data_IF_272965416701
#
_entry.id   IF_272965416701
#
_cell.length_a   1.000
_cell.length_b   1.000
_cell.length_c   1.000
_cell.angle_alpha   90.00
_cell.angle_beta   90.00
_cell.angle_gamma   90.00
#
_symmetry.space_group_name_H-M   'P 1'
#
loop_
_entity.id
_entity.type
_entity.pdbx_description
1 polymer ?
#
# COMPACT_ATOMS: atom_id res chain seq x y z
N UNK A 1 8.39 16.52 -27.19
CA UNK A 1 7.76 16.08 -26.49
C UNK A 1 6.03 16.07 -25.83
N UNK A 2 5.23 16.35 -26.91
CA UNK A 2 3.61 16.43 -26.49
C UNK A 2 2.61 15.91 -27.58
N UNK A 3 3.72 15.53 -28.64
CA UNK A 3 3.19 15.19 -30.31
C UNK A 3 3.30 13.66 -30.43
N UNK A 4 4.18 12.96 -29.25
CA UNK A 4 4.11 11.50 -29.69
C UNK A 4 2.65 11.13 -28.88
N UNK A 5 1.80 11.51 -28.75
CA UNK A 5 0.57 11.01 -27.73
C UNK A 5 -0.65 10.69 -28.74
N UNK A 6 -0.48 11.31 -29.89
CA UNK A 6 -1.42 11.29 -31.41
C UNK A 6 -1.61 10.49 -32.30
N UNK A 7 -0.45 10.17 -32.01
CA UNK A 7 -0.27 8.79 -33.39
C UNK A 7 -0.20 7.49 -33.36
N UNK A 8 -1.09 6.73 -32.75
CA UNK A 8 -1.04 5.11 -31.93
C UNK A 8 -2.52 5.16 -31.97
N UNK A 9 -3.13 5.47 -32.97
CA UNK A 9 -4.45 4.87 -33.35
C UNK A 9 -4.69 4.70 -34.57
N UNK A 10 -3.81 4.22 -35.55
CA UNK A 10 -4.33 4.44 -37.21
C UNK A 10 -2.84 3.00 -37.56
N UNK A 11 -2.86 1.86 -37.78
CA UNK A 11 -2.79 1.40 -39.10
C UNK A 11 -2.46 -0.10 -39.12
N UNK A 12 -3.33 -0.93 -40.05
CA UNK A 12 -3.59 -2.56 -39.59
C UNK A 12 -2.34 -3.30 -40.77
N UNK A 13 -1.86 -3.91 -40.02
CA UNK A 13 -0.53 -4.88 -41.21
C UNK A 13 -1.26 -6.19 -41.51
N UNK A 14 -0.95 -6.82 -42.43
CA UNK A 14 -1.98 -7.66 -42.92
C UNK A 14 -1.28 -9.06 -42.82
N UNK A 15 -1.86 -10.27 -42.59
CA UNK A 15 -1.40 -11.48 -43.24
C UNK A 15 -2.91 -12.29 -43.42
N UNK A 16 -2.87 -12.92 -44.51
CA UNK A 16 -3.84 -13.83 -45.20
C UNK A 16 -3.37 -15.23 -45.33
N UNK A 17 -3.96 -16.44 -44.61
CA UNK A 17 -4.47 -17.11 -45.57
C UNK A 17 -5.88 -18.04 -45.13
N UNK A 18 -6.68 -19.35 -45.73
CA UNK A 18 -7.47 -19.15 -46.83
C UNK A 18 -8.75 -19.34 -46.35
N UNK A 19 -9.88 -19.03 -47.32
CA UNK A 19 -11.27 -19.26 -47.00
C UNK A 19 -11.63 -20.77 -46.81
N UNK A 20 -12.58 -20.48 -45.70
CA UNK A 20 -13.14 -21.99 -45.01
C UNK A 20 -14.64 -21.54 -44.44
N UNK A 21 -15.77 -21.79 -44.49
CA UNK A 21 -16.94 -21.73 -44.57
C UNK A 21 -17.19 -21.02 -42.76
N UNK A 22 -18.26 -19.85 -42.54
CA UNK A 22 -18.84 -19.39 -41.35
C UNK A 22 -19.62 -20.71 -41.07
N UNK A 23 -20.11 -20.68 -39.49
CA UNK A 23 -21.11 -20.34 -38.82
C UNK A 23 -21.36 -19.27 -38.21
N UNK A 24 -22.29 -18.82 -37.75
CA UNK A 24 -23.20 -17.32 -37.01
C UNK A 24 -22.38 -17.47 -35.39
N UNK A 25 -21.73 -16.06 -35.35
CA UNK A 25 -22.07 -16.01 -33.80
C UNK A 25 -22.01 -14.36 -33.70
N UNK A 26 -23.37 -14.16 -33.35
CA UNK A 26 -23.56 -13.02 -32.81
C UNK A 26 -22.88 -11.92 -32.42
N UNK A 27 -22.99 -10.63 -32.96
CA UNK A 27 -21.80 -9.81 -32.50
C UNK A 27 -22.07 -8.69 -30.60
N UNK A 28 -21.33 -9.05 -29.95
CA UNK A 28 -21.26 -8.33 -29.21
C UNK A 28 -21.36 -6.54 -28.89
N UNK A 29 -22.41 -5.76 -28.46
CA UNK A 29 -22.57 -4.60 -28.68
C UNK A 29 -21.02 -3.35 -28.84
N UNK A 30 -21.46 -2.79 -29.52
CA UNK A 30 -20.35 -1.79 -29.25
C UNK A 30 -19.97 -0.74 -28.12
N UNK A 31 -20.27 -1.05 -27.30
CA UNK A 31 -20.13 0.23 -26.24
C UNK A 31 -18.93 0.07 -25.51
N UNK A 32 -17.58 -0.68 -26.04
CA UNK A 32 -16.17 -0.93 -25.57
C UNK A 32 -15.75 0.10 -26.13
N UNK A 33 -16.04 1.91 -26.47
CA UNK A 33 -14.74 2.36 -27.21
C UNK A 33 -14.82 3.33 -26.14
N UNK A 34 -13.65 4.22 -25.54
CA UNK A 34 -13.26 5.20 -25.08
C UNK A 34 -14.28 5.62 -23.16
N UNK A 35 -12.97 4.64 -22.82
CA UNK A 35 -12.71 5.62 -20.95
C UNK A 35 -11.36 6.32 -21.36
N UNK A 36 -10.95 7.44 -21.90
CA UNK A 36 -9.59 8.32 -22.27
C UNK A 36 -9.07 8.16 -20.57
N UNK A 37 -7.80 8.55 -20.05
CA UNK A 37 -7.37 8.39 -19.02
C UNK A 37 -7.43 10.04 -19.02
N UNK A 38 -8.63 10.73 -18.33
CA UNK A 38 -8.45 12.10 -17.73
C UNK A 38 -7.50 12.52 -17.43
N UNK A 39 -6.65 12.94 -17.31
CA UNK A 39 -5.50 13.99 -16.98
C UNK A 39 -5.41 15.18 -16.53
N UNK A 40 -6.66 15.64 -15.58
CA UNK A 40 -6.75 17.03 -14.90
C UNK A 40 -5.44 17.44 -13.69
N UNK A 41 -5.03 18.79 -13.60
CA UNK A 41 -4.41 19.16 -13.06
C UNK A 41 -4.26 19.60 -11.82
N UNK A 42 -5.59 18.63 -10.78
CA UNK A 42 -5.24 18.62 -9.61
C UNK A 42 -5.00 17.52 -9.44
N UNK A 43 -4.33 17.55 -8.52
CA UNK A 43 -2.88 16.61 -8.29
C UNK A 43 -3.33 14.86 -7.44
N UNK A 44 -4.69 14.19 -8.21
CA UNK A 44 -4.59 12.99 -7.37
C UNK A 44 -5.42 12.51 -9.05
N UNK A 45 -4.44 11.53 -9.83
CA UNK A 45 -4.51 10.75 -11.20
C UNK A 45 -4.86 9.54 -10.76
N UNK A 46 -5.82 9.03 -11.30
CA UNK A 46 -6.09 7.58 -10.72
C UNK A 46 -6.10 6.81 -12.25
N UNK A 47 -5.92 5.54 -12.47
CA UNK A 47 -5.91 4.79 -14.04
C UNK A 47 -7.08 3.25 -13.38
N UNK A 48 -7.73 3.65 -14.62
CA UNK A 48 -8.35 2.16 -14.29
C UNK A 48 -7.85 1.00 -15.73
N UNK A 49 -7.65 -0.36 -15.83
CA UNK A 49 -7.90 -0.58 -16.81
C UNK A 49 -8.74 -2.53 -16.88
N UNK A 50 -9.45 -2.23 -17.93
CA UNK A 50 -10.19 -3.65 -17.99
C UNK A 50 -11.16 -3.68 -16.99
N UNK A 51 -11.74 -2.59 -16.28
CA UNK A 51 -12.66 -2.16 -15.19
C UNK A 51 -13.73 -1.27 -15.50
N UNK A 52 -15.20 -1.33 -15.14
CA UNK A 52 -16.29 -0.63 -15.44
C UNK A 52 -16.25 -0.22 -13.80
N UNK A 53 -16.05 1.10 -13.87
CA UNK A 53 -16.11 2.23 -12.82
C UNK A 53 -17.60 2.67 -12.58
N UNK A 54 -18.60 2.74 -11.72
CA UNK A 54 -19.36 3.67 -11.69
C UNK A 54 -19.56 5.17 -11.57
N UNK A 55 -20.04 6.53 -11.96
CA UNK A 55 -19.87 7.74 -11.47
C UNK A 55 -19.79 8.17 -9.98
N UNK A 56 -19.98 7.44 -9.26
CA UNK A 56 -19.57 7.64 -7.78
C UNK A 56 -18.46 6.77 -7.22
N UNK A 57 -18.11 5.78 -7.81
CA UNK A 57 -16.74 4.84 -7.69
C UNK A 57 -15.75 5.78 -8.11
N UNK A 58 -15.53 6.48 -9.50
CA UNK A 58 -15.07 7.51 -10.15
C UNK A 58 -14.37 8.52 -9.41
N UNK A 59 -15.32 8.98 -8.58
CA UNK A 59 -15.38 10.65 -7.93
C UNK A 59 -14.84 10.12 -6.32
N UNK A 60 -15.01 8.80 -5.48
CA UNK A 60 -13.97 8.66 -4.63
C UNK A 60 -12.81 8.08 -4.95
N UNK A 61 -12.58 7.69 -5.97
CA UNK A 61 -11.02 7.22 -6.68
C UNK A 61 -10.41 8.59 -6.57
N UNK A 62 -10.91 9.93 -6.98
CA UNK A 62 -10.35 11.15 -7.41
C UNK A 62 -9.73 12.10 -6.38
N UNK A 63 -10.55 11.40 -5.20
CA UNK A 63 -9.87 12.37 -3.32
C UNK A 63 -8.61 11.52 -3.05
N UNK A 64 -8.28 10.44 -3.99
CA UNK A 64 -6.95 10.03 -4.14
C UNK A 64 -6.61 9.29 -2.74
N UNK A 65 -5.26 8.93 -2.19
CA UNK A 65 -4.82 8.25 -1.16
C UNK A 65 -4.64 9.03 0.26
N UNK A 66 -4.28 10.45 0.03
CA UNK A 66 -4.58 11.32 1.15
C UNK A 66 -5.77 11.64 1.31
N UNK A 67 -7.07 11.29 1.04
CA UNK A 67 -8.16 11.79 1.38
C UNK A 67 -8.55 11.07 2.92
N UNK A 68 -8.97 11.18 3.93
CA UNK A 68 -9.72 10.62 4.98
C UNK A 68 -11.03 10.55 5.05
N UNK A 69 -11.81 9.95 4.94
CA UNK A 69 -13.26 10.02 4.89
C UNK A 69 -13.44 10.21 6.49
N UNK A 70 -14.20 11.65 7.01
CA UNK A 70 -14.74 11.36 7.97
C UNK A 70 -15.39 10.63 8.39
N UNK A 71 -15.02 9.33 9.81
CA UNK A 71 -15.36 8.00 9.72
C UNK A 71 -16.97 8.87 11.18
N UNK A 72 -17.36 8.74 10.96
CA UNK A 72 -18.82 9.06 12.14
C UNK A 72 -17.78 8.77 13.59
N UNK A 73 -17.26 9.86 13.92
CA UNK A 73 -16.67 9.66 15.06
C UNK A 73 -17.37 8.95 16.69
N UNK A 74 -16.95 7.87 17.18
CA UNK A 74 -17.36 7.87 18.50
C UNK A 74 -17.75 8.57 19.99
N UNK A 75 -17.02 9.70 19.62
CA UNK A 75 -17.37 10.92 20.48
C UNK A 75 -18.89 11.22 20.24
N UNK A 76 -19.54 10.90 19.24
CA UNK A 76 -20.95 10.84 19.34
C UNK A 76 -21.68 10.04 20.31
N UNK A 77 -21.14 8.86 20.44
CA UNK A 77 -21.54 7.50 20.94
C UNK A 77 -21.19 7.64 22.80
N UNK A 78 -19.98 7.85 22.75
CA UNK A 78 -19.61 8.37 24.55
C UNK A 78 -20.41 9.60 24.81
N UNK A 79 -20.45 10.34 23.78
CA UNK A 79 -21.16 12.26 24.42
C UNK A 79 -22.83 11.66 24.91
N UNK A 80 -22.82 10.54 23.95
CA UNK A 80 -24.49 9.87 23.85
C UNK A 80 -24.76 9.61 25.41
N UNK A 81 -23.63 8.50 25.65
CA UNK A 81 -23.40 7.84 26.73
C UNK A 81 -23.13 8.78 28.12
N UNK A 82 -22.32 9.98 28.29
CA UNK A 82 -22.37 10.84 29.29
C UNK A 82 -23.54 11.67 29.55
N UNK A 83 -24.25 11.88 28.27
CA UNK A 83 -25.44 12.68 27.79
C UNK A 83 -26.68 11.76 28.79
N UNK A 84 -26.55 11.01 28.72
CA UNK A 84 -27.62 9.90 28.82
C UNK A 84 -27.49 9.66 30.65
N UNK A 85 -26.33 9.50 31.18
CA UNK A 85 -25.87 9.80 32.45
C UNK A 85 -26.40 10.63 33.23
N UNK A 86 -25.82 12.07 32.94
CA UNK A 86 -26.45 13.38 33.08
C UNK A 86 -28.02 13.71 32.82
N UNK A 87 -28.50 13.01 32.10
CA UNK A 87 -29.78 13.27 32.33
C UNK A 87 -30.74 12.59 32.71
N UNK A 88 -30.26 11.07 33.23
CA UNK A 88 -30.90 9.98 34.28
C UNK A 88 -30.36 10.76 36.22
N UNK A 89 -29.22 11.18 35.89
CA UNK A 89 -29.14 11.96 37.23
C UNK A 89 -29.85 12.96 37.79
N UNK A 90 -30.41 13.48 36.61
CA UNK A 90 -31.30 15.14 37.22
C UNK A 90 -32.94 15.26 36.89
N UNK A 91 -33.41 13.63 36.38
CA UNK A 91 -35.02 13.42 35.99
C UNK A 91 -35.97 14.06 36.69
N UNK A 92 -35.70 14.74 37.94
CA UNK A 92 -36.48 15.13 38.99
C UNK A 92 -36.91 16.61 38.45
N UNK A 93 -36.12 16.89 37.51
CA UNK A 93 -36.10 18.42 37.30
C UNK A 93 -36.90 18.89 35.99
N UNK A 94 -37.48 17.73 35.80
CA UNK A 94 -38.33 18.11 34.22
C UNK A 94 -37.30 18.88 33.15
N UNK A 95 -36.58 18.55 32.88
CA UNK A 95 -35.90 19.16 31.88
C UNK A 95 -36.17 18.15 30.59
N UNK A 96 -36.12 19.23 29.28
CA UNK A 96 -36.40 18.37 28.10
C UNK A 96 -35.14 18.24 27.59
N UNK A 97 -34.76 16.82 28.35
CA UNK A 97 -33.26 16.16 28.03
C UNK A 97 -32.87 16.07 26.43
N UNK A 98 -34.35 16.08 25.80
CA UNK A 98 -34.18 15.80 24.22
C UNK A 98 -33.62 16.95 23.59
N UNK A 99 -34.15 18.65 24.19
CA UNK A 99 -33.30 19.68 23.65
C UNK A 99 -32.07 19.85 24.11
N UNK A 100 -31.84 19.95 25.37
CA UNK A 100 -30.75 20.20 25.67
C UNK A 100 -29.40 19.10 25.41
N UNK A 101 -30.08 17.95 24.55
CA UNK A 101 -28.98 16.87 24.32
C UNK A 101 -28.79 17.31 22.39
N UNK A 102 -29.86 17.57 21.71
CA UNK A 102 -29.75 17.99 20.54
C UNK A 102 -29.33 19.92 20.53
N UNK A 103 -28.94 19.94 21.34
CA UNK A 103 -28.47 21.89 21.28
C UNK A 103 -26.96 21.32 21.97
N UNK A 104 -26.31 20.51 22.76
CA UNK A 104 -25.32 20.40 23.11
C UNK A 104 -24.50 19.34 21.72
N UNK A 105 -24.85 18.54 20.87
CA UNK A 105 -24.64 17.82 19.97
C UNK A 105 -24.31 18.66 18.76
N UNK A 106 -25.21 19.73 18.63
CA UNK A 106 -25.21 20.88 17.72
C UNK A 106 -24.32 21.35 17.85
N UNK A 107 -23.77 21.74 19.09
CA UNK A 107 -22.83 23.17 19.49
C UNK A 107 -21.08 22.57 19.48
N UNK A 108 -20.81 21.05 20.17
CA UNK A 108 -19.72 20.35 20.13
C UNK A 108 -19.59 20.22 19.08
N UNK A 109 -20.23 19.10 18.25
CA UNK A 109 -19.58 18.93 16.69
C UNK A 109 -20.76 19.36 15.67
N UNK A 110 -20.29 20.37 15.11
CA UNK A 110 -20.65 20.17 13.62
C UNK A 110 -20.03 19.22 13.01
N UNK A 111 -20.08 17.66 13.15
CA UNK A 111 -20.10 17.08 11.92
C UNK A 111 -20.71 17.11 10.88
N UNK A 112 -20.16 18.05 9.67
CA UNK A 112 -19.98 17.69 8.66
C UNK A 112 -19.47 16.66 8.27
N UNK A 113 -20.64 15.70 7.29
CA UNK A 113 -19.49 14.44 6.91
C UNK A 113 -19.12 15.27 5.69
N UNK A 114 -17.65 15.02 5.41
CA UNK A 114 -16.57 15.77 4.39
C UNK A 114 -17.45 14.54 2.64
N UNK A 115 -17.87 13.44 3.13
CA UNK A 115 -18.50 12.46 1.83
C UNK A 115 -20.00 12.42 2.24
N UNK A 116 -20.87 12.28 1.18
CA UNK A 116 -21.74 11.82 0.94
C UNK A 116 -22.27 10.62 0.89
N UNK A 117 -23.41 10.13 1.24
CA UNK A 117 -24.08 8.83 1.29
C UNK A 117 -23.70 7.74 0.50
N UNK A 118 -23.83 8.43 -0.77
CA UNK A 118 -23.74 7.93 -1.87
C UNK A 118 -22.22 7.69 -2.39
N UNK A 119 -21.31 8.65 -2.45
CA UNK A 119 -20.03 8.24 -2.39
C UNK A 119 -19.79 6.95 -0.96
N UNK A 120 -19.87 7.27 0.12
CA UNK A 120 -19.85 5.89 1.45
C UNK A 120 -20.24 5.13 0.64
N UNK A 121 -21.37 4.68 0.06
CA UNK A 121 -21.67 3.12 -0.35
C UNK A 121 -21.12 2.50 -1.50
N UNK A 122 -20.29 3.89 -2.43
CA UNK A 122 -19.59 3.76 -3.63
C UNK A 122 -17.89 3.25 -2.76
N UNK A 123 -17.52 3.44 -1.99
CA UNK A 123 -16.26 3.11 -1.42
C UNK A 123 -16.88 1.71 -0.85
N UNK A 124 -17.97 1.46 -0.21
CA UNK A 124 -17.75 -0.05 0.73
C UNK A 124 -18.03 -0.49 -0.39
N UNK A 125 -18.74 -0.27 -1.65
CA UNK A 125 -19.08 -1.28 -2.81
C UNK A 125 -17.13 -1.50 -3.67
N UNK A 126 -16.54 -0.59 -3.82
CA UNK A 126 -15.39 -1.07 -4.30
C UNK A 126 -14.41 -1.54 -3.14
N UNK A 127 -15.04 -1.51 -2.04
CA UNK A 127 -13.85 -2.54 -1.17
C UNK A 127 -14.29 -3.85 -0.91
N UNK A 128 -15.86 -4.48 -1.55
CA UNK A 128 -16.23 -5.61 -1.29
C UNK A 128 -16.04 -6.07 -2.76
N UNK A 129 -15.65 -5.64 -3.86
CA UNK A 129 -15.72 -6.12 -4.33
C UNK A 129 -14.26 -7.23 -4.93
N UNK A 130 -14.50 -8.67 -5.70
CA UNK A 130 -13.55 -9.21 -5.84
C UNK A 130 -12.74 -9.37 -6.91
N UNK A 131 -13.60 -8.56 -8.37
CA UNK A 131 -12.81 -8.83 -9.68
C UNK A 131 -12.08 -7.96 -9.66
N UNK A 132 -11.76 -6.97 -8.85
CA UNK A 132 -10.67 -5.53 -9.20
C UNK A 132 -9.76 -5.78 -8.05
N UNK A 133 -8.68 -5.23 -8.32
CA UNK A 133 -7.45 -5.11 -7.42
C UNK A 133 -6.83 -3.36 -7.56
N UNK A 134 -6.99 -2.77 -6.12
CA UNK A 134 -6.58 -1.02 -5.96
C UNK A 134 -5.41 -1.17 -5.21
N UNK A 135 -4.69 -0.86 -6.00
CA UNK A 135 -2.85 -0.72 -5.33
C UNK A 135 -2.96 1.12 -5.90
N UNK A 136 -1.71 1.16 -4.89
CA UNK A 136 -1.08 2.93 -5.43
C UNK A 136 0.05 2.72 -6.88
N UNK A 137 0.04 3.65 -7.51
CA UNK A 137 1.27 3.62 -8.50
C UNK A 137 2.59 3.49 -8.19
N UNK A 138 3.13 3.08 -8.85
CA UNK A 138 5.00 3.16 -8.16
C UNK A 138 5.21 4.47 -8.13
N UNK A 139 5.15 5.57 -8.99
CA UNK A 139 5.47 6.53 -8.53
C UNK A 139 3.86 7.65 -8.66
N UNK A 140 4.63 9.00 -8.53
CA UNK A 140 3.02 10.04 -8.00
C UNK A 140 1.98 9.67 -7.56
N UNK A 141 1.47 8.86 -6.36
CA UNK A 141 0.99 8.84 -5.59
C UNK A 141 -0.44 8.60 -6.14
N UNK A 142 -0.68 8.34 -7.19
CA UNK A 142 -2.08 7.78 -7.95
C UNK A 142 -2.85 6.42 -7.77
N UNK A 143 -3.87 6.46 -7.83
CA UNK A 143 -4.70 5.12 -7.57
C UNK A 143 -4.45 4.34 -8.84
N UNK A 144 -4.47 2.68 -8.73
CA UNK A 144 -4.79 2.51 -9.72
C UNK A 144 -5.89 1.46 -9.32
N UNK A 145 -6.46 1.28 -10.57
CA UNK A 145 -7.44 0.39 -10.23
C UNK A 145 -7.68 -1.31 -11.74
N UNK A 146 -7.61 -2.51 -11.70
CA UNK A 146 -7.23 -2.83 -12.49
C UNK A 146 -8.63 -3.74 -12.18
N UNK A 147 -8.56 -4.97 -13.09
CA UNK A 147 -9.02 -6.39 -13.16
C UNK A 147 -8.24 -7.69 -12.55
N UNK A 148 -8.71 -8.24 -11.71
CA UNK A 148 -7.89 -9.23 -10.79
C UNK A 148 -7.06 -10.07 -11.90
N UNK A 149 -7.79 -10.54 -12.72
CA UNK A 149 -7.03 -11.06 -14.11
C UNK A 149 -5.78 -10.73 -14.54
N UNK A 150 -6.19 -9.31 -14.78
CA UNK A 150 -4.52 -8.92 -15.59
C UNK A 150 -3.68 -8.57 -14.46
N UNK A 151 -4.07 -8.07 -13.13
CA UNK A 151 -2.92 -8.27 -11.85
C UNK A 151 -2.36 -9.68 -12.01
N UNK A 152 -3.70 -10.12 -11.85
CA UNK A 152 -2.82 -11.74 -11.84
C UNK A 152 -1.47 -12.21 -13.31
N UNK A 153 -1.95 -12.29 -14.20
CA UNK A 153 -1.45 -12.32 -15.65
C UNK A 153 0.15 -11.70 -15.03
N UNK A 154 0.17 -10.16 -14.69
CA UNK A 154 1.10 -9.58 -14.82
C UNK A 154 2.35 -10.01 -13.66
N UNK A 155 1.50 -10.54 -12.89
CA UNK A 155 2.54 -11.20 -11.12
C UNK A 155 3.15 -12.78 -11.58
N UNK A 156 1.87 -13.21 -12.58
CA UNK A 156 2.67 -14.34 -12.98
C UNK A 156 3.57 -14.75 -13.69
N UNK A 157 3.73 -13.90 -14.90
CA UNK A 157 4.42 -13.14 -15.93
C UNK A 157 6.00 -12.85 -15.06
N UNK A 158 5.51 -12.31 -13.96
CA UNK A 158 7.52 -11.87 -13.18
C UNK A 158 7.67 -13.43 -12.53
N UNK A 159 7.11 -13.84 -12.12
CA UNK A 159 7.27 -14.77 -10.91
C UNK A 159 7.65 -15.92 -11.90
N UNK A 160 7.23 -16.31 -13.20
CA UNK A 160 7.56 -17.35 -14.31
C UNK A 160 9.27 -17.13 -14.54
N UNK A 161 10.02 -15.82 -14.24
CA UNK A 161 10.55 -15.91 -14.96
C UNK A 161 12.62 -16.57 -14.10
N UNK A 162 12.44 -17.26 -14.26
CA UNK A 162 13.46 -18.45 -14.16
C UNK A 162 14.96 -17.82 -14.35
N UNK A 163 15.04 -16.75 -14.57
CA UNK A 163 16.48 -15.79 -14.32
C UNK A 163 16.47 -15.60 -12.75
N UNK A 164 15.38 -14.71 -12.11
CA UNK A 164 15.27 -14.24 -11.09
C UNK A 164 14.67 -15.06 -9.94
N UNK A 165 13.70 -16.10 -10.48
CA UNK A 165 12.72 -16.68 -9.00
C UNK A 165 13.25 -18.37 -9.48
N UNK A 166 13.00 -19.02 -8.29
CA UNK A 166 13.09 -20.67 -8.56
C UNK A 166 11.85 -20.59 -7.70
N UNK A 167 11.26 -21.90 -8.29
CA UNK A 167 10.20 -22.65 -7.88
C UNK A 167 10.63 -23.25 -6.43
N UNK A 168 9.44 -23.29 -5.05
CA UNK A 168 10.15 -23.73 -3.90
C UNK A 168 8.62 -24.98 -3.57
N UNK A 169 9.41 -26.24 -3.60
CA UNK A 169 8.29 -27.22 -3.54
C UNK A 169 7.86 -27.57 -2.17
N UNK A 170 8.47 -26.84 -0.58
CA UNK A 170 8.01 -26.88 0.23
C UNK A 170 8.27 -25.35 1.22
N UNK A 171 7.35 -25.01 1.83
CA UNK A 171 7.79 -23.92 2.52
C UNK A 171 8.86 -23.76 3.55
N UNK A 172 9.64 -22.71 3.05
CA UNK A 172 11.11 -22.36 3.62
C UNK A 172 11.02 -22.20 5.11
N UNK A 173 9.56 -21.59 5.56
CA UNK A 173 10.05 -20.49 6.83
C UNK A 173 10.64 -21.13 7.42
N UNK A 174 10.31 -22.87 8.40
CA UNK A 174 10.82 -23.03 9.71
C UNK A 174 12.42 -23.48 9.33
N UNK A 175 12.71 -23.98 8.24
CA UNK A 175 14.04 -23.96 8.04
C UNK A 175 14.76 -22.78 8.15
N UNK A 176 13.87 -21.55 7.46
CA UNK A 176 15.07 -20.43 7.36
C UNK A 176 14.98 -20.13 8.78
N UNK A 177 13.93 -19.48 9.65
CA UNK A 177 13.91 -19.74 11.02
C UNK A 177 14.76 -19.99 11.70
N UNK A 178 15.20 -20.90 11.72
CA UNK A 178 16.31 -21.99 12.30
C UNK A 178 17.32 -21.71 11.91
N UNK A 179 17.86 -21.21 10.65
CA UNK A 179 19.25 -20.65 9.98
C UNK A 179 19.33 -19.35 10.67
N UNK A 180 18.67 -18.60 10.82
CA UNK A 180 19.09 -17.63 11.35
C UNK A 180 19.01 -17.05 12.51
N UNK A 181 18.07 -18.11 13.67
CA UNK A 181 18.16 -18.11 15.08
C UNK A 181 19.90 -18.78 15.12
N UNK A 182 20.20 -19.53 14.37
CA UNK A 182 21.54 -20.12 14.70
C UNK A 182 22.65 -19.54 14.35
N UNK A 183 22.51 -18.47 13.53
CA UNK A 183 23.47 -17.28 12.79
C UNK A 183 23.47 -16.08 14.17
N UNK A 184 22.19 -15.65 14.35
CA UNK A 184 22.33 -14.92 15.25
C UNK A 184 22.99 -15.16 16.67
N UNK A 185 22.55 -16.13 17.20
CA UNK A 185 23.47 -17.03 18.49
C UNK A 185 24.98 -16.61 18.08
N UNK A 186 25.62 -17.19 16.77
CA UNK A 186 26.75 -17.05 16.20
C UNK A 186 27.56 -15.71 16.39
N UNK A 187 26.86 -14.98 16.17
CA UNK A 187 27.17 -13.58 16.15
C UNK A 187 27.22 -12.92 17.80
N UNK A 188 25.80 -13.48 18.71
CA UNK A 188 25.86 -13.14 19.76
C UNK A 188 27.54 -14.06 20.83
N UNK A 189 27.35 -15.18 20.29
CA UNK A 189 28.59 -15.83 21.19
C UNK A 189 30.36 -15.38 20.79
N UNK A 190 29.90 -14.52 19.43
CA UNK A 190 31.33 -13.90 18.81
C UNK A 190 31.47 -12.59 19.18
N UNK A 191 30.38 -12.10 19.68
CA UNK A 191 30.82 -10.51 20.74
C UNK A 191 30.43 -9.44 19.81
N UNK A 192 29.60 -9.88 18.26
CA UNK A 192 29.89 -8.91 17.07
C UNK A 192 28.45 -8.29 17.83
N UNK A 193 27.40 -9.27 18.94
CA UNK A 193 25.94 -8.47 18.97
C UNK A 193 26.05 -8.48 20.79
N UNK A 194 25.95 -7.27 21.42
CA UNK A 194 26.37 -7.46 22.21
C UNK A 194 24.71 -8.03 23.17
N UNK A 195 25.49 -8.97 24.35
CA UNK A 195 24.21 -10.09 24.70
C UNK A 195 23.27 -9.23 25.56
N UNK A 196 23.46 -8.43 26.26
CA UNK A 196 22.42 -7.62 26.60
C UNK A 196 21.21 -6.91 25.51
N UNK A 197 21.58 -6.41 24.29
CA UNK A 197 20.87 -6.60 23.36
C UNK A 197 19.99 -7.78 22.54
N UNK A 198 20.90 -9.02 22.63
CA UNK A 198 20.13 -10.01 22.23
C UNK A 198 18.58 -9.93 21.78
N UNK A 199 18.07 -9.81 23.19
CA UNK A 199 16.42 -9.52 22.98
C UNK A 199 16.13 -8.61 21.74
N UNK A 200 16.74 -7.78 21.00
CA UNK A 200 16.49 -6.81 20.25
C UNK A 200 16.31 -7.40 18.62
N UNK A 201 17.37 -8.89 18.51
CA UNK A 201 17.37 -9.10 17.40
C UNK A 201 16.54 -10.37 16.94
N UNK A 202 16.10 -11.38 18.12
CA UNK A 202 15.23 -12.15 17.83
C UNK A 202 13.85 -11.67 17.07
N UNK A 203 13.25 -12.53 17.08
CA UNK A 203 11.90 -12.58 15.54
C UNK A 203 10.39 -12.57 17.29
N UNK A 204 10.02 -11.77 17.02
CA UNK A 204 8.65 -11.85 18.27
C UNK A 204 7.80 -12.45 18.08
N UNK A 205 7.56 -13.69 18.12
CA UNK A 205 6.10 -14.51 18.09
C UNK A 205 6.52 -15.15 16.88
N UNK A 206 5.25 -15.76 16.02
CA UNK A 206 5.40 -16.85 15.44
C UNK A 206 5.83 -16.13 13.68
N UNK A 207 6.49 -16.57 13.09
CA UNK A 207 7.27 -15.66 11.59
C UNK A 207 6.46 -16.39 10.49
N UNK A 208 6.28 -15.36 9.62
CA UNK A 208 5.53 -15.65 9.13
C UNK A 208 5.80 -15.55 7.50
N UNK A 209 5.89 -15.95 6.48
CA UNK A 209 6.50 -15.76 4.96
C UNK A 209 6.18 -14.14 4.56
N UNK A 210 6.96 -13.94 3.81
CA UNK A 210 6.79 -12.28 3.22
C UNK A 210 5.77 -12.47 1.64
N UNK A 211 4.94 -11.39 2.33
CA UNK A 211 4.05 -11.10 1.08
C UNK A 211 4.25 -10.60 -0.38
N UNK A 212 4.29 -11.09 -1.21
CA UNK A 212 4.17 -10.75 -2.97
C UNK A 212 3.01 -10.06 -3.17
N UNK A 213 3.05 -8.63 -3.86
CA UNK A 213 2.32 -7.90 -4.67
C UNK A 213 2.94 -7.28 -5.66
N UNK A 214 2.79 -6.53 -6.45
CA UNK A 214 2.95 -5.63 -7.26
C UNK A 214 2.65 -4.56 -7.77
N UNK A 215 3.94 -3.64 -7.46
CA UNK A 215 3.07 -2.44 -7.66
C UNK A 215 2.67 -1.45 -9.18
N UNK A 216 1.81 -1.10 -10.05
CA UNK A 216 1.58 -0.86 -11.35
C UNK A 216 2.65 0.77 -11.68
N UNK A 217 3.54 0.55 -12.76
CA UNK A 217 4.54 1.35 -13.36
C UNK A 217 3.71 2.37 -14.17
N UNK A 218 2.64 2.95 -13.72
CA UNK A 218 1.64 3.40 -15.16
C UNK A 218 2.47 4.62 -15.74
N UNK A 219 3.71 4.84 -15.48
CA UNK A 219 4.69 6.06 -16.36
C UNK A 219 5.97 5.19 -17.22
N UNK A 220 5.42 4.03 -17.57
CA UNK A 220 5.98 3.34 -18.20
C UNK A 220 5.19 2.42 -19.51
N UNK A 221 5.16 1.99 -20.79
CA UNK A 221 4.75 1.64 -22.00
C UNK A 221 4.25 0.17 -20.99
N UNK A 222 2.82 0.09 -21.29
CA UNK A 222 2.40 -1.63 -21.15
C UNK A 222 2.10 -1.84 -19.98
N UNK A 223 2.26 -0.47 -18.65
CA UNK A 223 2.13 -0.70 -16.87
C UNK A 223 2.94 -2.03 -16.35
N UNK A 224 4.02 -2.05 -16.49
CA UNK A 224 4.74 -3.13 -16.11
C UNK A 224 4.09 -2.95 -14.66
N UNK A 225 4.30 -4.44 -14.17
CA UNK A 225 4.77 -4.49 -12.14
C UNK A 225 5.81 -3.75 -11.48
N UNK A 226 6.21 -3.13 -10.69
CA UNK A 226 6.93 -3.26 -10.06
C UNK A 226 6.94 -4.69 -8.32
N UNK A 227 7.97 -5.92 -8.79
CA UNK A 227 7.53 -6.45 -7.91
C UNK A 227 8.31 -6.24 -6.37
N UNK A 228 7.41 -6.49 -5.68
CA UNK A 228 7.94 -6.13 -3.89
C UNK A 228 7.39 -7.02 -3.51
N UNK A 229 8.36 -7.90 -2.16
CA UNK A 229 8.00 -8.71 -0.96
C UNK A 229 8.15 -7.72 0.22
N UNK A 230 6.94 -8.00 0.94
CA UNK A 230 7.00 -7.15 1.99
C UNK A 230 7.50 -8.27 3.45
N UNK A 231 9.05 -8.21 3.93
CA UNK A 231 9.05 -8.71 4.97
C UNK A 231 8.37 -8.94 6.44
N UNK A 232 7.26 -7.82 6.44
CA UNK A 232 6.58 -7.99 7.51
C UNK A 232 6.04 -9.22 8.25
N UNK A 233 6.25 -9.41 9.43
CA UNK A 233 6.35 -10.78 10.28
C UNK A 233 7.06 -11.67 9.77
N UNK A 234 8.40 -11.53 9.42
CA UNK A 234 9.13 -11.85 8.80
C UNK A 234 10.64 -12.70 9.72
N UNK A 235 11.44 -13.54 9.42
CA UNK A 235 12.15 -14.02 10.57
C UNK A 235 13.29 -12.86 10.65
N UNK A 236 13.86 -12.51 9.88
CA UNK A 236 15.04 -11.14 9.94
C UNK A 236 13.78 -9.83 9.84
N UNK A 237 13.01 -9.47 10.62
CA UNK A 237 12.39 -8.14 10.61
C UNK A 237 13.09 -7.38 11.90
N UNK A 238 13.17 -8.16 13.15
CA UNK A 238 13.53 -7.83 14.33
C UNK A 238 15.08 -7.11 14.17
N UNK A 239 15.73 -8.13 13.25
CA UNK A 239 17.46 -8.21 12.96
C UNK A 239 17.40 -7.03 12.80
N UNK A 240 16.28 -6.65 11.40
CA UNK A 240 16.82 -5.77 10.68
C UNK A 240 16.76 -4.23 10.79
N UNK A 241 15.33 -4.12 11.61
CA UNK A 241 15.09 -3.16 12.73
C UNK A 241 16.13 -2.44 13.56
N UNK A 242 16.79 -4.05 14.60
CA UNK A 242 18.10 -3.20 15.31
C UNK A 242 18.82 -3.05 14.19
N UNK A 243 19.81 -3.54 13.35
CA UNK A 243 20.40 -2.34 12.10
C UNK A 243 20.06 -0.90 11.94
N UNK A 244 18.67 -1.19 11.41
CA UNK A 244 18.33 0.34 11.37
C UNK A 244 18.22 1.28 12.40
N UNK A 245 18.11 0.73 13.69
CA UNK A 245 18.26 1.78 14.69
C UNK A 245 19.73 2.20 14.87
N UNK A 246 20.52 1.14 14.95
CA UNK A 246 22.25 1.25 15.20
C UNK A 246 22.41 2.35 13.91
N UNK A 247 21.83 1.96 12.42
CA UNK A 247 22.35 3.07 11.45
C UNK A 247 21.61 4.54 11.30
N UNK A 248 20.22 4.41 11.99
CA UNK A 248 19.79 5.81 11.92
C UNK A 248 20.69 7.02 12.49
N UNK A 249 21.47 7.06 13.79
CA UNK A 249 22.09 8.46 13.91
C UNK A 249 22.94 8.54 12.65
N UNK A 250 23.77 7.64 11.75
CA UNK A 250 24.64 8.03 11.06
C UNK A 250 24.13 8.65 9.69
N UNK A 251 22.67 8.37 9.74
CA UNK A 251 22.06 8.65 8.18
C UNK A 251 21.66 10.56 8.38
N UNK A 252 20.96 10.39 9.72
CA UNK A 252 21.15 11.67 10.33
C UNK A 252 21.85 12.59 10.93
N UNK A 253 22.77 12.61 10.60
CA UNK A 253 24.27 13.67 10.80
C UNK A 253 25.02 13.43 9.84
N UNK A 254 24.66 12.46 8.77
CA UNK A 254 25.61 13.00 7.13
C UNK A 254 24.75 13.64 6.58
N UNK A 255 25.70 14.88 5.61
CA UNK A 255 25.12 15.45 4.79
C UNK A 255 24.34 14.90 3.74
N UNK A 256 23.32 15.59 3.55
CA UNK A 256 21.95 15.04 2.55
C UNK A 256 22.48 14.38 1.28
N UNK A 257 23.60 14.38 1.05
CA UNK A 257 24.06 13.70 -0.35
C UNK A 257 24.79 12.17 0.22
N UNK A 258 24.44 11.49 0.31
CA UNK A 258 25.05 10.15 -0.04
C UNK A 258 24.71 9.31 -1.72
N UNK A 259 26.07 8.72 -2.22
CA UNK A 259 26.09 9.53 -3.60
C UNK A 259 25.62 7.59 -3.63
N UNK A 260 24.41 8.05 -4.38
CA UNK A 260 23.91 5.96 -4.31
C UNK A 260 24.43 5.31 -5.32
N UNK A 261 25.52 6.57 -6.48
CA UNK A 261 26.30 5.37 -7.51
C UNK A 261 27.52 4.58 -6.19
N UNK A 262 27.92 4.74 -5.28
CA UNK A 262 29.04 3.77 -4.99
C UNK A 262 28.42 3.58 -3.27
N UNK A 263 28.37 2.33 -2.81
CA UNK A 263 28.52 1.89 -1.54
C UNK A 263 29.78 1.74 -1.02
N UNK A 264 30.97 2.15 -1.43
CA UNK A 264 32.28 2.36 -0.70
C UNK A 264 32.38 3.88 -0.03
N UNK A 265 31.30 5.01 -0.71
CA UNK A 265 31.17 6.31 0.08
C UNK A 265 30.42 6.08 1.19
N UNK A 266 29.09 5.48 1.27
CA UNK A 266 28.60 4.64 2.86
C UNK A 266 29.35 4.38 3.71
N UNK A 267 31.00 3.26 3.17
CA UNK A 267 31.45 2.67 3.94
C UNK A 267 32.57 3.65 4.41
N UNK A 268 33.05 4.54 3.74
CA UNK A 268 34.00 5.49 4.01
C UNK A 268 33.26 6.82 4.92
N UNK A 269 32.09 7.01 5.04
CA UNK A 269 31.54 8.07 5.83
C UNK A 269 31.51 7.60 7.40
N UNK A 270 31.26 6.07 7.58
CA UNK A 270 31.21 4.71 8.38
C UNK A 270 32.15 4.66 9.17
N UNK A 271 33.52 4.72 8.47
CA UNK A 271 34.49 4.63 9.52
C UNK A 271 35.65 6.02 9.69
N UNK A 272 34.60 6.71 9.31
CA UNK A 272 35.21 8.21 9.54
C UNK A 272 34.47 8.25 11.01
N UNK A 273 33.84 8.14 11.26
CA UNK A 273 32.95 8.06 12.58
C UNK A 273 33.98 7.43 13.87
N UNK A 274 35.02 7.75 14.15
CA UNK A 274 35.90 6.98 14.72
C UNK A 274 34.48 7.22 16.97
N UNK A 275 33.43 7.53 16.52
CA UNK A 275 32.97 7.82 17.90
C UNK A 275 32.27 6.52 18.35
N UNK A 276 31.99 5.98 17.60
CA UNK A 276 30.59 4.57 17.67
C UNK A 276 31.43 3.46 18.57
N UNK A 277 32.30 3.20 19.04
CA UNK A 277 32.62 1.88 19.67
C UNK A 277 32.04 2.43 21.18
N UNK A 278 32.51 3.37 21.04
CA UNK A 278 31.95 3.93 22.72
C UNK A 278 30.73 3.92 23.16
N UNK A 279 29.96 4.11 21.64
CA UNK A 279 28.10 3.97 22.33
C UNK A 279 27.48 2.80 22.45
N UNK A 280 28.01 1.90 21.38
CA UNK A 280 27.38 0.52 21.50
C UNK A 280 27.86 -0.14 23.15
N UNK A 281 28.84 0.29 23.69
CA UNK A 281 28.94 -0.05 25.04
C UNK A 281 28.10 0.62 25.49
N UNK A 282 27.43 1.23 25.95
CA UNK A 282 26.34 1.95 26.52
C UNK A 282 24.48 1.31 25.76
N UNK A 283 24.90 0.14 25.24
CA UNK A 283 23.33 0.00 24.80
C UNK A 283 22.98 -0.92 24.93
#
# INVERSE_FOLDING_TARGET
MYDQLKEIAETPGSVTPPLGTKPEHKQLPQRMRNMKAQSNRSKTGFYSCRVYLDTYELKVLQYGLKYIPARKFSVKAQLEEEIKDISNRYIHLQVNSKLIRDAIVQTICPFYPNMRKEEYKALNGLAKRKDIVVKQADKGQAIVVMSKEVYEEKANTLLRDTRNYIYLSKNPLWTTYKKVKEKLNELISQGHIPTKCSFKVYHRGLPKLPNFYILPKVHKKGCPGRPIVAGIGYCTEEASRFLCQILQPFVDGSPAFIDQKYSRHFYRVLNSTQQFLNEIENL
#
